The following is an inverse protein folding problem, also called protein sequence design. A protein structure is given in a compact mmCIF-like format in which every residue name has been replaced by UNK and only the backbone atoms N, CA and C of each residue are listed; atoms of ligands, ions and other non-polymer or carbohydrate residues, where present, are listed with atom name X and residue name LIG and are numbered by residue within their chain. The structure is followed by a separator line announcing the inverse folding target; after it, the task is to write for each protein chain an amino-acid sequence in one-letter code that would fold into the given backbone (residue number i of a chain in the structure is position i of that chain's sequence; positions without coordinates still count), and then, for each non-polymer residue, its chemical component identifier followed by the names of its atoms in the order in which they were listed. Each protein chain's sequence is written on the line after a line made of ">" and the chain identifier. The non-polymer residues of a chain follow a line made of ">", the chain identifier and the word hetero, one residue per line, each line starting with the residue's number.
data_IF_922834914914
#
_entry.id   IF_922834914914
#
_cell.length_a   1.000
_cell.length_b   1.000
_cell.length_c   1.000
_cell.angle_alpha   90.00
_cell.angle_beta   90.00
_cell.angle_gamma   90.00
#
_symmetry.space_group_name_H-M   'P 1'
#
loop_
_entity.id
_entity.type
_entity.pdbx_description
1 polymer ?
#
# COMPACT_ATOMS: atom_id res chain seq x y z
N UNK A 1 6.82 1.25 -9.02
CA UNK A 1 7.07 2.56 -9.76
C UNK A 1 6.22 2.95 -10.01
N UNK A 2 6.18 4.82 -10.36
CA UNK A 2 4.74 5.52 -10.84
C UNK A 2 4.04 4.92 -11.96
N UNK A 3 4.37 4.66 -13.08
CA UNK A 3 3.95 4.02 -14.14
C UNK A 3 2.75 2.83 -13.72
N UNK A 4 3.61 1.91 -12.82
CA UNK A 4 2.58 0.88 -13.10
C UNK A 4 1.30 1.15 -11.84
N UNK A 5 2.02 1.69 -10.77
CA UNK A 5 1.01 2.11 -9.80
C UNK A 5 0.04 3.15 -10.20
N UNK A 6 -0.14 4.29 -11.13
CA UNK A 6 -1.37 5.24 -11.51
C UNK A 6 -1.67 4.20 -12.88
N UNK A 7 -1.28 3.21 -13.58
CA UNK A 7 -2.08 2.54 -14.18
C UNK A 7 -3.22 1.30 -13.79
N UNK A 8 -2.65 0.50 -12.03
CA UNK A 8 -3.67 0.20 -11.45
C UNK A 8 -3.92 0.45 -10.82
N UNK A 9 -4.15 2.16 -10.10
CA UNK A 9 -4.76 3.00 -9.84
C UNK A 9 -5.76 3.34 -10.75
N UNK A 10 -6.08 3.32 -11.82
CA UNK A 10 -6.92 3.87 -12.30
C UNK A 10 -7.85 2.89 -13.36
N UNK A 11 -7.39 1.47 -12.94
CA UNK A 11 -8.42 0.08 -13.26
C UNK A 11 -8.90 -0.19 -12.16
N UNK A 12 -8.36 -0.13 -11.10
CA UNK A 12 -8.60 -1.16 -9.71
C UNK A 12 -9.51 0.38 -8.84
N UNK A 13 -10.03 1.44 -9.57
CA UNK A 13 -10.52 2.67 -8.80
C UNK A 13 -9.52 3.20 -7.50
N UNK A 14 -8.20 2.58 -6.95
CA UNK A 14 -7.94 3.50 -5.95
C UNK A 14 -8.00 4.85 -6.15
N UNK A 15 -7.92 5.28 -4.53
CA UNK A 15 -7.73 6.99 -4.60
C UNK A 15 -6.61 7.66 -4.99
N UNK A 16 -5.78 7.17 -4.31
CA UNK A 16 -4.14 7.44 -4.28
C UNK A 16 -3.13 6.15 -4.56
N UNK A 17 -1.72 6.76 -5.35
CA UNK A 17 -0.98 5.64 -5.45
C UNK A 17 0.18 6.48 -4.91
N UNK A 18 1.38 5.83 -4.49
CA UNK A 18 2.33 6.48 -4.07
C UNK A 18 3.49 5.44 -4.21
N UNK A 19 4.51 5.83 -5.05
CA UNK A 19 6.08 4.94 -5.90
C UNK A 19 6.56 6.18 -6.06
N UNK A 20 7.78 5.18 -5.96
CA UNK A 20 9.53 5.81 -6.68
C UNK A 20 8.70 6.40 -8.38
N UNK A 21 9.45 7.31 -8.43
CA UNK A 21 9.59 7.70 -10.40
C UNK A 21 11.15 7.63 -10.74
N UNK A 22 11.01 6.87 -11.77
CA UNK A 22 12.35 6.32 -12.71
C UNK A 22 12.26 7.62 -13.42
N UNK A 23 13.75 8.26 -13.24
CA UNK A 23 14.05 9.29 -14.65
C UNK A 23 14.02 9.16 -16.11
N UNK A 24 13.35 9.48 -16.96
CA UNK A 24 13.30 8.69 -18.43
C UNK A 24 14.03 10.20 -19.03
N UNK A 25 14.67 9.98 -20.01
CA UNK A 25 15.48 10.57 -20.50
C UNK A 25 15.07 10.20 -22.53
N UNK A 26 15.11 11.70 -22.94
CA UNK A 26 14.86 11.20 -24.30
C UNK A 26 15.40 12.23 -25.24
N UNK A 27 16.28 11.66 -25.95
CA UNK A 27 16.89 12.91 -27.08
C UNK A 27 15.80 12.73 -28.46
N UNK A 28 16.03 13.77 -28.82
CA UNK A 28 15.34 14.20 -30.16
C UNK A 28 15.70 12.94 -31.46
N UNK A 29 13.91 12.49 -31.56
CA UNK A 29 13.91 11.37 -32.48
C UNK A 29 14.28 10.35 -32.11
N UNK A 30 14.44 9.91 -30.75
CA UNK A 30 14.32 8.17 -30.41
C UNK A 30 13.80 8.10 -29.02
N UNK A 31 13.31 6.78 -28.97
CA UNK A 31 12.57 6.33 -27.72
C UNK A 31 12.82 7.07 -26.43
N UNK A 32 11.99 7.38 -25.56
CA UNK A 32 12.20 7.62 -24.49
C UNK A 32 12.52 6.32 -23.48
N UNK A 33 14.10 6.26 -22.96
CA UNK A 33 14.58 5.41 -22.25
C UNK A 33 14.54 5.63 -20.57
N UNK A 34 14.69 4.94 -19.94
CA UNK A 34 15.05 4.36 -18.57
C UNK A 34 16.51 4.92 -17.77
N UNK A 35 17.05 6.15 -17.17
CA UNK A 35 17.93 6.77 -16.92
C UNK A 35 18.95 5.96 -16.13
N UNK A 36 17.97 4.77 -15.26
CA UNK A 36 18.65 4.52 -14.10
C UNK A 36 18.48 5.00 -12.83
N UNK A 37 18.15 6.41 -13.05
CA UNK A 37 18.04 7.46 -11.69
C UNK A 37 16.64 7.02 -11.33
N UNK A 38 16.17 7.18 -9.64
CA UNK A 38 15.34 7.33 -9.08
C UNK A 38 14.77 8.97 -8.95
N UNK A 39 13.70 9.33 -9.52
CA UNK A 39 13.59 11.02 -8.57
C UNK A 39 13.50 11.17 -7.29
N UNK A 40 13.83 12.39 -6.95
CA UNK A 40 13.79 12.69 -5.24
C UNK A 40 11.77 13.26 -5.40
N UNK A 41 11.07 13.00 -4.23
CA UNK A 41 11.34 12.34 -2.97
C UNK A 41 11.58 10.73 -3.22
N UNK A 42 12.48 9.96 -2.89
CA UNK A 42 12.62 8.68 -2.67
C UNK A 42 11.45 7.90 -1.45
N UNK A 43 11.04 7.18 -2.23
CA UNK A 43 9.78 6.29 -0.86
C UNK A 43 10.44 5.14 -0.18
N UNK A 44 10.42 5.75 0.94
CA UNK A 44 11.40 4.49 1.96
C UNK A 44 10.53 3.58 3.02
N UNK A 45 11.28 3.14 4.13
CA UNK A 45 10.54 2.48 4.97
C UNK A 45 9.55 3.44 5.86
N UNK A 46 10.06 4.23 6.22
CA UNK A 46 9.06 5.49 7.29
C UNK A 46 8.00 6.26 6.08
N UNK A 47 8.08 6.58 5.31
CA UNK A 47 6.86 7.43 4.09
C UNK A 47 5.88 6.31 4.35
N UNK A 48 5.87 5.06 4.11
CA UNK A 48 4.07 4.31 4.66
C UNK A 48 3.68 5.44 5.85
N UNK A 49 4.10 5.13 6.74
CA UNK A 49 3.63 5.60 7.97
C UNK A 49 3.45 7.09 7.65
N UNK A 50 4.24 7.57 7.25
CA UNK A 50 3.87 9.64 6.81
C UNK A 50 2.54 9.41 6.20
N UNK A 51 2.16 8.69 5.40
CA UNK A 51 1.40 8.74 4.33
C UNK A 51 0.01 8.27 5.20
N UNK A 52 -0.15 7.30 5.96
CA UNK A 52 -1.12 6.86 6.96
C UNK A 52 -1.47 7.96 7.70
N UNK A 53 -0.48 8.59 8.88
CA UNK A 53 -0.72 9.97 9.48
C UNK A 53 -1.61 11.08 8.80
N UNK A 54 -0.88 11.50 7.00
CA UNK A 54 -1.42 12.50 6.31
C UNK A 54 -2.93 12.54 6.23
N UNK A 55 -3.62 11.00 5.59
CA UNK A 55 -4.43 10.52 5.47
C UNK A 55 -5.41 10.56 6.37
N UNK A 56 -4.69 9.89 7.81
CA UNK A 56 -5.67 10.16 8.75
C UNK A 56 -6.06 11.83 9.18
N UNK A 57 -4.74 12.15 9.21
CA UNK A 57 -5.46 13.71 9.19
C UNK A 57 -6.07 14.55 8.21
N UNK A 58 -6.07 14.65 7.02
CA UNK A 58 -6.31 15.08 5.67
C UNK A 58 -7.87 14.69 5.89
N UNK A 59 -8.16 13.23 6.32
CA UNK A 59 -9.60 12.97 6.17
C UNK A 59 -10.48 12.98 7.69
N UNK A 60 -9.63 13.51 8.57
CA UNK A 60 -10.06 13.94 9.73
C UNK A 60 -10.49 11.85 10.46
N UNK A 61 -9.94 11.42 10.29
CA UNK A 61 -10.09 10.19 10.65
C UNK A 61 -10.14 9.82 12.24
N UNK A 62 -11.47 9.15 12.94
CA UNK A 62 -10.62 8.37 13.91
C UNK A 62 -9.21 7.26 14.44
N UNK A 63 -9.27 6.87 15.70
CA UNK A 63 -7.99 6.10 15.55
C UNK A 63 -8.83 4.84 15.13
N UNK A 64 -9.77 4.58 15.26
CA UNK A 64 -11.10 3.01 14.47
C UNK A 64 -10.98 3.27 13.41
N UNK A 65 -10.39 4.01 12.71
CA UNK A 65 -11.09 3.77 11.20
C UNK A 65 -10.06 3.31 10.02
N UNK A 66 -9.13 3.01 10.34
CA UNK A 66 -7.68 2.51 9.68
C UNK A 66 -7.60 0.87 9.82
N UNK A 67 -7.27 0.52 7.96
CA UNK A 67 -6.60 -1.00 8.47
C UNK A 67 -5.69 -0.53 7.37
N UNK A 68 -4.80 -1.32 7.41
CA UNK A 68 -3.54 -1.19 7.14
C UNK A 68 -3.20 -2.61 6.55
N UNK A 69 -1.93 -3.12 5.54
CA UNK A 69 -1.89 -4.19 5.22
C UNK A 69 -0.69 -3.85 4.16
N UNK A 70 -0.10 -5.20 4.66
CA UNK A 70 1.44 -5.40 4.44
C UNK A 70 1.76 -6.88 4.22
N UNK A 71 3.15 -6.74 3.62
CA UNK A 71 3.74 -8.29 3.52
C UNK A 71 5.93 -7.70 3.89
N UNK A 72 5.80 -7.14 4.19
CA UNK A 72 7.62 -6.87 4.48
C UNK A 72 7.87 -5.99 5.87
N UNK A 73 9.25 -5.66 6.29
CA UNK A 73 9.20 -5.33 7.43
C UNK A 73 9.32 -3.96 7.38
N UNK A 74 9.53 -3.42 5.98
CA UNK A 74 9.10 -1.85 5.96
C UNK A 74 8.03 -1.58 5.86
N UNK A 75 6.92 -2.57 6.38
CA UNK A 75 5.74 -2.18 6.53
C UNK A 75 4.76 -2.13 8.04
N UNK A 76 6.18 -2.60 8.98
CA UNK A 76 5.91 -2.55 10.58
C UNK A 76 4.98 -1.78 11.21
N UNK A 77 6.30 -0.62 11.34
CA UNK A 77 5.60 0.94 11.70
C UNK A 77 4.06 1.29 11.26
N UNK A 78 3.99 1.36 9.86
CA UNK A 78 2.40 1.46 9.38
C UNK A 78 1.61 0.52 9.99
N UNK A 79 1.83 -0.89 9.96
CA UNK A 79 0.63 -1.81 10.18
C UNK A 79 0.51 -2.12 12.11
N UNK A 80 1.83 -1.21 12.79
CA UNK A 80 1.74 -0.84 14.25
C UNK A 80 0.72 -0.05 14.33
N UNK A 81 0.77 1.07 13.37
CA UNK A 81 0.38 2.54 13.94
C UNK A 81 -1.45 2.60 13.17
N UNK A 82 -1.65 1.74 11.98
CA UNK A 82 -3.25 1.72 11.82
C UNK A 82 -3.94 0.96 13.10
N UNK A 83 -5.59 1.09 13.49
CA UNK A 83 -6.33 0.57 14.02
C UNK A 83 -6.06 -1.17 13.81
N UNK A 84 -6.30 -1.03 12.85
CA UNK A 84 -6.48 -2.67 12.44
C UNK A 84 -5.42 -2.90 11.20
N UNK A 85 -4.13 -3.57 11.67
CA UNK A 85 -2.62 -3.95 11.09
C UNK A 85 -2.67 -5.39 10.57
N UNK A 86 -2.94 -5.55 9.20
CA UNK A 86 -3.05 -6.90 8.51
C UNK A 86 -1.52 -7.16 7.64
N UNK A 87 -1.40 -8.29 8.32
CA UNK A 87 0.21 -8.87 7.04
C UNK A 87 -0.40 -10.20 6.17
N UNK A 88 -0.50 -9.56 5.17
CA UNK A 88 -0.99 -10.33 4.14
C UNK A 88 0.14 -11.40 3.41
N UNK A 89 0.53 -12.63 3.99
CA UNK A 89 1.59 -13.66 2.99
C UNK A 89 2.87 -12.44 3.68
N UNK A 90 3.06 -11.93 4.77
CA UNK A 90 3.76 -11.36 5.13
C UNK A 90 5.31 -12.08 5.69
N UNK A 91 6.54 -11.68 6.50
CA UNK A 91 7.65 -12.62 7.12
C UNK A 91 6.62 -12.11 8.57
N UNK A 92 7.53 -13.42 9.03
CA UNK A 92 7.51 -13.49 10.48
C UNK A 92 7.32 -12.19 11.50
N UNK A 93 8.84 -11.56 10.74
CA UNK A 93 8.40 -10.62 11.83
C UNK A 93 7.40 -9.72 11.76
N UNK A 94 6.67 -9.39 10.62
CA UNK A 94 4.93 -8.26 10.86
C UNK A 94 4.37 -9.18 11.02
N UNK A 95 4.28 -10.24 10.86
CA UNK A 95 3.24 -11.54 11.36
C UNK A 95 3.17 -11.31 12.96
N UNK A 96 4.16 -10.66 13.67
CA UNK A 96 4.27 -10.78 15.10
C UNK A 96 3.70 -9.39 15.90
N UNK A 97 3.94 -7.99 14.66
CA UNK A 97 3.14 -6.91 14.80
C UNK A 97 1.78 -6.51 14.52
N UNK A 98 0.96 -7.49 13.78
CA UNK A 98 0.17 -7.56 13.13
C UNK A 98 -1.11 -7.78 13.91
N UNK A 99 -1.95 -7.19 13.30
CA UNK A 99 -3.53 -7.31 14.65
C UNK A 99 -4.08 -9.04 14.13
N UNK A 100 -4.02 -9.08 12.65
CA UNK A 100 -4.16 -10.71 12.10
C UNK A 100 -2.90 -10.73 10.93
N UNK A 101 -3.06 -12.54 10.69
CA UNK A 101 -2.36 -12.17 9.43
C UNK A 101 -2.79 -13.88 8.61
N UNK A 102 -2.62 -13.66 7.26
CA UNK A 102 -3.19 -14.19 6.46
C UNK A 102 -1.86 -14.88 5.61
N UNK A 103 -2.17 -16.33 5.15
CA UNK A 103 -1.02 -17.01 4.80
C UNK A 103 -1.84 -18.25 3.26
N UNK A 104 -2.84 -18.35 3.73
CA UNK A 104 -3.44 -19.18 2.62
C UNK A 104 -4.86 -18.82 2.12
N UNK A 105 -4.91 -17.39 1.86
CA UNK A 105 -6.04 -16.89 1.60
C UNK A 105 -5.95 -15.89 0.35
N UNK A 106 -7.27 -15.41 -0.16
CA UNK A 106 -6.42 -14.40 -1.61
C UNK A 106 -7.45 -12.73 -0.15
N UNK A 107 -7.22 -12.18 -1.35
CA UNK A 107 -7.39 -10.53 -0.11
C UNK A 107 -9.02 -10.57 0.44
N UNK A 108 -9.87 -11.15 -0.47
CA UNK A 108 -11.23 -11.14 0.09
C UNK A 108 -11.39 -11.78 1.72
N UNK A 109 -10.16 -12.68 2.07
CA UNK A 109 -10.05 -12.70 3.08
C UNK A 109 -9.77 -11.34 4.10
N UNK A 110 -9.72 -10.35 3.70
CA UNK A 110 -9.76 -8.99 4.39
C UNK A 110 -11.33 -8.02 4.77
N UNK A 111 -12.20 -8.61 3.66
CA UNK A 111 -13.61 -8.89 3.88
C UNK A 111 -14.33 -9.01 4.72
N UNK A 112 -13.69 -10.65 4.75
CA UNK A 112 -14.59 -11.19 5.67
C UNK A 112 -14.33 -10.92 7.73
N UNK A 113 -12.63 -10.26 7.49
CA UNK A 113 -12.13 -9.86 8.94
C UNK A 113 -13.37 -8.45 9.36
N UNK A 114 -13.40 -7.88 8.20
CA UNK A 114 -14.86 -6.93 8.53
C UNK A 114 -15.80 -7.15 8.35
N UNK A 115 -16.03 -8.57 8.60
CA UNK A 115 -17.51 -9.03 8.78
C UNK A 115 -18.55 -8.94 7.50
N UNK A 116 -17.74 -9.23 6.37
CA UNK A 116 -18.64 -8.67 5.00
C UNK A 116 -18.77 -10.60 4.79
N UNK A 117 -20.05 -10.89 4.56
CA UNK A 117 -20.66 -12.07 4.06
C UNK A 117 -20.60 -12.67 2.48
N UNK A 118 -20.06 -13.68 2.23
CA UNK A 118 -20.50 -14.15 0.61
C UNK A 118 -21.18 -13.64 -0.34
N UNK A 119 -22.55 -12.90 0.58
CA UNK A 119 -23.14 -12.42 -0.34
C UNK A 119 -23.29 -11.21 -0.54
N UNK A 120 -22.87 -9.92 -0.22
CA UNK A 120 -22.08 -8.77 0.09
C UNK A 120 -21.50 -8.81 -0.92
N UNK A 121 -20.41 -9.67 -0.77
CA UNK A 121 -18.97 -10.08 -1.38
C UNK A 121 -19.18 -10.12 -2.62
N UNK A 122 -19.72 -11.14 -3.19
CA UNK A 122 -20.09 -11.71 -4.73
C UNK A 122 -21.68 -10.63 -5.50
N UNK A 123 -21.58 -9.84 -5.99
CA UNK A 123 -22.35 -9.29 -6.78
C UNK A 123 -22.18 -9.85 -8.50
#
# INVERSE_FOLDING_TARGET
>A
FTFLTEYLKSILGFTYAHANSLEITQQKGTPPIISGKVIEPIINKNSKLEYLRMYIEKYKLNDTDTICVGDGANDIEMIKNADFGVSFNGKKILDQEANIHFKNTNLRGLLYAQGYSDKEIIK
#
